data_IF_506711177241
#
_entry.id   IF_506711177241
#
_cell.length_a   1.000
_cell.length_b   1.000
_cell.length_c   1.000
_cell.angle_alpha   90.00
_cell.angle_beta   90.00
_cell.angle_gamma   90.00
#
_symmetry.space_group_name_H-M   'P 1'
#
loop_
_entity.id
_entity.type
_entity.pdbx_description
1 polymer ?
#
# COMPACT_ATOMS: atom_id res chain seq x y z
N UNK A 1 -30.55 11.87 -2.61
CA UNK A 1 -29.57 10.79 -2.45
C UNK A 1 -28.69 10.33 -3.51
N UNK A 2 -27.31 10.75 -3.24
CA UNK A 2 -25.94 10.64 -4.21
C UNK A 2 -25.82 9.52 -5.03
N UNK A 3 -25.31 9.76 -6.26
CA UNK A 3 -24.82 8.31 -6.58
C UNK A 3 -23.35 7.74 -6.07
N UNK A 4 -23.14 8.38 -5.80
CA UNK A 4 -21.73 8.60 -4.31
C UNK A 4 -22.43 7.50 -2.87
N UNK A 5 -23.64 7.68 -2.80
CA UNK A 5 -23.88 6.95 -1.42
C UNK A 5 -24.67 5.64 -1.90
N UNK A 6 -25.00 5.37 -3.06
CA UNK A 6 -25.31 4.25 -3.33
C UNK A 6 -24.62 3.35 -4.02
N UNK A 7 -23.50 3.74 -4.40
CA UNK A 7 -22.11 2.59 -4.82
C UNK A 7 -21.45 2.69 -3.65
N UNK A 8 -21.26 3.83 -2.89
CA UNK A 8 -20.26 2.89 -1.30
C UNK A 8 -21.11 1.80 -0.91
N UNK A 9 -22.69 2.09 -0.34
CA UNK A 9 -23.69 1.02 -0.06
C UNK A 9 -24.14 -0.20 -1.04
N UNK A 10 -23.25 -0.31 -2.26
CA UNK A 10 -23.09 -1.96 -3.06
C UNK A 10 -21.90 -2.44 -3.12
N UNK A 11 -20.71 -1.26 -3.08
CA UNK A 11 -19.10 -1.39 -3.05
C UNK A 11 -18.72 -2.66 -1.33
N UNK A 12 -19.07 -1.82 -0.54
CA UNK A 12 -18.97 -2.12 0.91
C UNK A 12 -19.46 -3.92 1.35
N UNK A 13 -20.23 -3.67 0.99
CA UNK A 13 -20.70 -5.49 1.24
C UNK A 13 -20.28 -6.51 0.41
N UNK A 14 -20.39 -5.57 -0.79
CA UNK A 14 -19.46 -6.75 -2.13
C UNK A 14 -18.38 -7.45 -1.39
N UNK A 15 -17.25 -6.01 -1.58
CA UNK A 15 -15.95 -6.09 -0.75
C UNK A 15 -15.92 -7.30 0.29
N UNK A 16 -16.61 -7.08 1.48
CA UNK A 16 -16.80 -7.95 3.28
C UNK A 16 -16.96 -9.31 2.36
N UNK A 17 -18.02 -9.79 1.25
CA UNK A 17 -18.35 -11.17 0.77
C UNK A 17 -17.42 -11.53 0.35
N UNK A 18 -16.48 -10.63 -0.33
CA UNK A 18 -15.54 -11.14 -1.16
C UNK A 18 -14.16 -11.50 -0.50
N UNK A 19 -14.14 -10.84 0.79
CA UNK A 19 -13.08 -10.64 1.81
C UNK A 19 -13.25 -12.76 2.54
N UNK A 20 -14.75 -12.68 2.88
CA UNK A 20 -14.62 -14.07 3.56
C UNK A 20 -14.98 -14.85 2.90
N UNK A 21 -15.36 -14.73 1.63
CA UNK A 21 -14.51 -15.98 0.61
C UNK A 21 -13.36 -16.39 0.48
N UNK A 22 -12.85 -14.89 0.14
CA UNK A 22 -11.28 -15.39 0.00
C UNK A 22 -10.60 -16.11 0.88
N UNK A 23 -10.62 -15.84 2.24
CA UNK A 23 -10.38 -16.44 3.40
C UNK A 23 -10.68 -17.87 3.94
N UNK A 24 -12.01 -18.30 3.56
CA UNK A 24 -12.34 -19.51 3.55
C UNK A 24 -11.73 -20.54 2.49
N UNK A 25 -11.60 -19.88 1.52
CA UNK A 25 -11.16 -20.33 0.10
C UNK A 25 -9.71 -20.81 0.34
N UNK A 26 -8.83 -19.92 1.01
CA UNK A 26 -7.46 -20.21 0.66
C UNK A 26 -6.90 -21.15 1.43
N UNK A 27 -7.31 -21.80 2.80
CA UNK A 27 -6.67 -22.79 3.21
C UNK A 27 -6.73 -24.58 2.53
N UNK A 28 -8.13 -24.34 1.58
CA UNK A 28 -8.63 -25.37 0.66
C UNK A 28 -7.72 -24.65 -0.48
N UNK A 29 -6.67 -24.18 -1.04
CA UNK A 29 -6.45 -23.70 -2.19
C UNK A 29 -4.61 -24.36 -1.75
N UNK A 30 -4.19 -23.85 -0.55
CA UNK A 30 -3.00 -24.51 -0.23
C UNK A 30 -2.71 -25.73 -0.16
N UNK A 31 -4.23 -26.58 0.56
CA UNK A 31 -4.35 -28.15 0.51
C UNK A 31 -4.13 -28.80 -1.16
N UNK A 32 -4.64 -27.93 -1.90
CA UNK A 32 -4.76 -27.98 -2.84
C UNK A 32 -3.53 -28.44 -3.73
N UNK A 33 -2.82 -27.35 -3.36
CA UNK A 33 -1.55 -26.83 -4.07
C UNK A 33 -0.70 -27.87 -3.89
N UNK A 34 -0.67 -27.94 -2.19
CA UNK A 34 0.57 -28.88 -1.55
C UNK A 34 0.57 -30.62 -1.47
N UNK A 35 -0.83 -30.84 -2.00
CA UNK A 35 -0.99 -32.42 -2.98
C UNK A 35 -0.24 -32.13 -3.90
N UNK A 36 -0.39 -30.81 -5.08
CA UNK A 36 0.33 -31.11 -6.27
C UNK A 36 1.78 -30.95 -6.15
N UNK A 37 2.22 -30.23 -5.63
CA UNK A 37 3.72 -30.47 -4.80
C UNK A 37 4.77 -31.56 -4.70
N UNK A 38 3.28 -32.27 -3.62
CA UNK A 38 3.83 -33.45 -2.87
C UNK A 38 3.93 -34.43 -3.91
N UNK A 39 3.32 -34.68 -4.62
CA UNK A 39 3.11 -34.99 -6.11
C UNK A 39 4.50 -35.08 -7.12
N UNK A 40 4.97 -34.05 -6.99
CA UNK A 40 6.22 -33.23 -7.90
C UNK A 40 7.02 -33.66 -7.17
N UNK A 41 6.92 -34.03 -6.21
CA UNK A 41 8.63 -34.09 -4.93
C UNK A 41 8.61 -35.52 -5.40
N UNK A 42 7.46 -36.31 -5.28
CA UNK A 42 7.91 -37.91 -5.28
C UNK A 42 7.74 -38.61 -6.67
N UNK A 43 8.00 -37.41 -7.84
CA UNK A 43 8.56 -38.21 -8.85
C UNK A 43 9.41 -37.66 -8.62
N UNK A 44 10.96 -36.79 -8.59
CA UNK A 44 11.86 -36.25 -8.45
C UNK A 44 12.12 -36.39 -6.73
N UNK A 45 12.77 -37.57 -6.42
CA UNK A 45 13.21 -37.94 -4.89
C UNK A 45 14.60 -37.30 -4.71
N UNK A 46 15.64 -36.34 -5.47
CA UNK A 46 16.82 -35.83 -5.03
C UNK A 46 16.59 -34.95 -3.96
N UNK A 47 16.16 -33.99 -4.37
CA UNK A 47 16.17 -32.55 -3.88
C UNK A 47 15.49 -32.25 -2.32
N UNK A 48 14.63 -32.94 -2.07
CA UNK A 48 13.31 -31.78 -1.19
C UNK A 48 12.61 -33.55 -0.46
N UNK A 49 13.46 -32.90 1.22
CA UNK A 49 12.33 -33.94 1.93
C UNK A 49 10.69 -33.84 1.96
N UNK A 50 10.02 -35.35 1.79
CA UNK A 50 8.42 -34.33 1.91
C UNK A 50 8.19 -33.37 2.98
N UNK A 51 8.73 -34.22 4.18
CA UNK A 51 8.53 -33.56 5.55
C UNK A 51 8.51 -31.89 5.73
N UNK A 52 9.40 -31.44 5.15
CA UNK A 52 10.06 -30.42 5.17
C UNK A 52 8.69 -29.38 4.40
N UNK A 53 8.31 -30.41 3.33
CA UNK A 53 7.42 -29.37 2.32
C UNK A 53 5.83 -29.39 3.02
N UNK A 54 5.43 -30.69 3.79
CA UNK A 54 4.21 -30.81 4.56
C UNK A 54 4.73 -29.80 5.88
N UNK A 55 5.61 -29.85 6.63
CA UNK A 55 5.59 -28.43 7.88
C UNK A 55 5.35 -26.95 7.08
N UNK A 56 5.97 -26.90 6.56
CA UNK A 56 5.51 -25.78 6.03
C UNK A 56 4.15 -25.45 5.33
N UNK A 57 3.67 -26.30 5.00
CA UNK A 57 2.54 -26.11 4.69
C UNK A 57 1.41 -26.04 5.60
N UNK A 58 1.78 -26.72 6.54
CA UNK A 58 0.88 -27.10 7.83
C UNK A 58 1.08 -25.89 8.81
N UNK A 59 2.36 -25.31 8.83
CA UNK A 59 2.40 -24.09 9.08
C UNK A 59 1.44 -22.73 8.79
N UNK A 60 1.67 -22.72 7.39
CA UNK A 60 1.29 -21.37 6.60
C UNK A 60 -0.32 -21.41 6.47
N UNK A 61 -0.93 -22.94 6.51
CA UNK A 61 -2.53 -23.15 6.93
C UNK A 61 -2.61 -22.68 8.53
N UNK A 62 -1.95 -22.83 8.79
CA UNK A 62 -2.84 -22.49 10.58
C UNK A 62 -2.38 -21.03 10.97
N UNK A 63 -1.26 -20.51 10.28
CA UNK A 63 -0.99 -19.10 10.29
C UNK A 63 -2.17 -18.29 9.58
N UNK A 64 -3.07 -18.81 8.20
CA UNK A 64 -3.38 -17.87 7.64
C UNK A 64 -4.95 -18.64 7.87
N UNK A 65 -5.40 -19.61 9.27
CA UNK A 65 -6.76 -19.65 9.37
C UNK A 65 -6.69 -19.07 10.65
N UNK A 66 -5.61 -18.96 11.31
CA UNK A 66 -6.03 -18.06 12.59
C UNK A 66 -5.94 -16.11 12.12
N UNK A 67 -5.49 -15.95 10.93
CA UNK A 67 -5.47 -14.45 10.27
C UNK A 67 -7.64 -14.79 9.54
N UNK A 68 -7.75 -15.27 9.18
CA UNK A 68 -9.59 -16.03 8.88
C UNK A 68 -10.17 -15.81 9.95
N UNK A 69 -10.03 -16.62 11.19
CA UNK A 69 -10.67 -16.32 12.01
C UNK A 69 -10.52 -14.95 13.08
N UNK A 70 -9.83 -14.70 12.81
CA UNK A 70 -9.41 -13.26 13.47
C UNK A 70 -10.10 -12.36 12.49
N UNK A 71 -10.27 -12.01 11.13
CA UNK A 71 -11.00 -11.60 10.15
C UNK A 71 -13.02 -11.66 10.40
N UNK A 72 -12.56 -13.13 10.84
CA UNK A 72 -14.21 -13.65 11.04
C UNK A 72 -14.90 -13.01 12.63
N UNK A 73 -14.07 -12.89 13.25
CA UNK A 73 -13.81 -12.69 14.76
C UNK A 73 -14.17 -11.19 15.07
N UNK A 74 -13.66 -10.60 14.34
CA UNK A 74 -13.89 -8.37 13.70
C UNK A 74 -15.30 -8.60 13.72
N UNK A 75 -15.43 -9.35 12.19
CA UNK A 75 -16.55 -9.18 11.51
C UNK A 75 -18.13 -9.41 12.94
N UNK A 76 -17.77 -9.81 13.84
CA UNK A 76 -18.68 -10.40 14.80
C UNK A 76 -18.75 -10.07 16.38
N UNK A 77 -17.31 -9.20 16.75
CA UNK A 77 -17.12 -8.59 17.83
C UNK A 77 -17.14 -7.14 17.29
N UNK A 78 -17.43 -6.69 16.58
CA UNK A 78 -17.75 -5.09 15.78
C UNK A 78 -18.78 -4.30 16.54
N UNK A 79 -18.77 -4.78 17.93
CA UNK A 79 -20.17 -3.54 18.69
C UNK A 79 -18.83 -3.03 19.24
N UNK A 80 -18.14 -3.72 19.89
CA UNK A 80 -17.31 -2.75 20.75
C UNK A 80 -16.38 -1.94 19.29
N UNK A 81 -15.59 -2.21 18.95
CA UNK A 81 -14.81 -1.37 17.89
C UNK A 81 -15.56 -0.51 16.71
N UNK A 82 -16.86 -0.62 16.73
CA UNK A 82 -17.84 0.19 16.38
C UNK A 82 -18.03 1.59 17.25
N UNK A 83 -18.41 1.63 18.17
CA UNK A 83 -17.99 2.61 19.13
C UNK A 83 -16.24 3.40 19.01
N UNK A 84 -15.88 2.44 19.16
CA UNK A 84 -14.53 3.39 19.13
C UNK A 84 -13.82 3.78 17.54
N UNK A 85 -14.47 3.14 16.65
CA UNK A 85 -14.32 3.89 15.57
C UNK A 85 -15.19 5.16 15.26
N UNK A 86 -16.48 5.08 15.52
CA UNK A 86 -17.89 6.30 15.34
C UNK A 86 -16.74 7.13 16.21
N UNK A 87 -16.46 7.48 17.29
CA UNK A 87 -15.49 8.18 18.26
C UNK A 87 -14.33 8.98 16.97
N UNK A 88 -13.66 7.91 16.42
CA UNK A 88 -12.70 8.76 15.54
C UNK A 88 -13.25 9.09 14.74
N UNK A 89 -14.36 8.48 13.98
CA UNK A 89 -15.39 9.25 12.71
C UNK A 89 -15.43 10.47 12.96
N UNK A 90 -16.55 10.70 14.00
CA UNK A 90 -16.55 12.06 14.79
C UNK A 90 -15.40 12.95 15.41
N UNK A 91 -14.28 12.26 15.76
CA UNK A 91 -12.86 13.13 16.26
C UNK A 91 -12.69 13.67 15.55
N UNK A 92 -11.87 12.71 14.36
CA UNK A 92 -10.84 13.16 13.45
C UNK A 92 -11.46 14.71 12.21
N UNK A 93 -12.22 14.71 12.09
CA UNK A 93 -13.12 15.66 11.30
C UNK A 93 -12.91 16.99 12.43
N UNK A 94 -13.42 16.73 13.48
CA UNK A 94 -13.53 17.87 14.39
C UNK A 94 -12.08 18.20 14.51
N UNK A 95 -11.17 17.66 14.85
CA UNK A 95 -9.86 17.78 15.37
C UNK A 95 -8.92 18.37 14.02
N UNK A 96 -9.71 17.73 12.77
CA UNK A 96 -8.87 18.47 11.28
C UNK A 96 -9.92 19.88 11.14
N UNK A 97 -10.70 20.31 11.09
CA UNK A 97 -11.49 21.41 11.58
C UNK A 97 -10.80 22.62 12.29
N UNK A 98 -10.50 22.14 13.74
CA UNK A 98 -10.04 23.23 14.76
C UNK A 98 -8.63 23.01 14.14
N UNK A 99 -7.70 21.97 14.10
CA UNK A 99 -6.32 22.58 13.31
C UNK A 99 -6.02 23.56 12.35
N UNK A 100 -7.49 23.13 11.03
CA UNK A 100 -7.58 24.58 10.23
C UNK A 100 -7.85 25.57 10.48
N UNK A 101 -9.32 25.71 11.48
CA UNK A 101 -9.63 26.57 12.28
C UNK A 101 -8.19 28.04 12.75
N UNK A 102 -7.70 27.24 13.46
CA UNK A 102 -6.38 28.06 14.57
C UNK A 102 -5.25 27.84 13.82
N UNK A 103 -5.22 27.53 12.37
CA UNK A 103 -4.15 27.08 11.82
C UNK A 103 -2.80 28.65 11.96
N UNK A 104 -3.05 29.74 12.01
CA UNK A 104 -2.37 30.73 12.01
C UNK A 104 -1.94 30.76 13.40
N UNK A 105 -2.80 30.65 14.21
CA UNK A 105 -2.52 30.55 15.96
C UNK A 105 -1.45 29.69 16.16
N UNK A 106 -1.97 28.34 15.62
CA UNK A 106 -0.55 27.43 16.12
C UNK A 106 0.75 27.52 15.34
N UNK A 107 0.68 27.93 14.25
CA UNK A 107 1.86 28.32 13.35
C UNK A 107 2.51 29.46 13.96
N UNK A 108 1.78 30.50 14.54
CA UNK A 108 2.90 31.93 15.48
C UNK A 108 3.22 31.19 16.66
N UNK A 109 2.44 30.59 17.31
CA UNK A 109 3.00 29.54 18.83
C UNK A 109 4.67 28.55 18.35
N UNK A 110 4.07 28.05 17.14
CA UNK A 110 5.75 27.44 16.62
C UNK A 110 6.58 27.81 16.02
N UNK A 111 6.43 29.00 15.92
CA UNK A 111 7.42 30.08 15.42
C UNK A 111 7.71 30.72 16.48
N UNK A 112 7.14 30.95 17.53
CA UNK A 112 7.62 31.66 18.62
C UNK A 112 9.11 31.01 19.52
N UNK A 113 8.89 29.26 18.95
CA UNK A 113 10.05 28.75 19.41
C UNK A 113 11.30 28.49 18.70
N UNK A 114 11.07 29.08 17.52
CA UNK A 114 12.14 28.99 16.45
C UNK A 114 13.41 30.30 16.38
N UNK A 115 14.81 30.08 15.88
CA UNK A 115 15.48 30.86 16.21
C UNK A 115 15.01 32.46 15.18
N UNK A 116 15.18 33.50 15.54
CA UNK A 116 14.87 34.81 14.72
C UNK A 116 15.40 34.75 13.16
N UNK A 117 16.52 34.47 12.57
CA UNK A 117 17.30 34.23 11.55
C UNK A 117 16.80 32.65 11.13
N UNK A 118 15.92 32.49 10.20
CA UNK A 118 14.78 31.40 10.08
C UNK A 118 14.36 31.59 8.42
N UNK A 119 15.67 32.02 7.67
CA UNK A 119 15.47 32.02 6.19
C UNK A 119 15.33 30.86 5.55
N UNK A 120 16.27 30.26 6.03
CA UNK A 120 16.73 28.60 5.54
C UNK A 120 15.53 27.84 5.41
N UNK A 121 14.92 27.93 7.16
CA UNK A 121 13.66 26.71 7.42
C UNK A 121 12.44 27.32 7.08
N UNK A 122 12.46 28.61 6.20
CA UNK A 122 11.18 29.29 5.65
C UNK A 122 11.39 28.71 4.61
N UNK A 123 12.64 28.72 3.75
CA UNK A 123 12.58 27.52 2.39
C UNK A 123 12.39 26.52 2.13
N UNK A 124 13.12 25.40 3.52
CA UNK A 124 12.66 23.93 3.51
C UNK A 124 10.98 24.19 3.42
N UNK A 125 10.75 24.99 4.19
CA UNK A 125 8.89 24.91 4.79
C UNK A 125 8.23 24.97 3.80
N UNK A 126 8.05 25.85 2.94
CA UNK A 126 7.58 26.46 1.81
C UNK A 126 7.81 25.32 0.69
N UNK A 127 9.25 24.58 0.54
CA UNK A 127 9.52 23.90 -0.61
C UNK A 127 8.15 22.09 0.29
N UNK A 128 8.86 22.24 1.26
CA UNK A 128 7.75 20.62 1.79
C UNK A 128 6.39 21.22 1.91
N UNK A 129 5.40 21.93 1.64
CA UNK A 129 4.40 22.16 1.89
C UNK A 129 3.77 21.73 -0.05
N UNK A 130 4.65 22.73 -0.36
CA UNK A 130 4.18 22.19 -1.80
C UNK A 130 4.20 20.34 -2.00
N UNK A 131 5.79 20.10 -1.88
CA UNK A 131 6.26 18.32 -2.23
C UNK A 131 4.75 17.80 -1.45
N UNK A 132 5.30 17.88 -0.24
CA UNK A 132 3.74 16.82 0.63
C UNK A 132 2.31 17.25 -0.01
N UNK A 133 1.78 18.59 0.07
CA UNK A 133 0.41 18.45 -1.03
C UNK A 133 -0.11 17.36 -2.44
N UNK A 134 1.09 17.93 -3.15
CA UNK A 134 1.52 16.95 -4.20
C UNK A 134 1.70 15.52 -4.85
N UNK A 135 2.44 15.19 -3.42
CA UNK A 135 2.08 13.48 -3.10
C UNK A 135 1.36 12.93 -2.52
N UNK A 136 0.76 14.02 -1.49
CA UNK A 136 -0.89 13.19 -1.14
C UNK A 136 -2.01 13.37 -2.28
N UNK A 137 -1.84 14.08 -3.03
CA UNK A 137 -2.69 14.29 -4.06
C UNK A 137 -2.60 13.62 -5.11
N UNK A 138 -1.32 13.07 -5.90
CA UNK A 138 -0.96 11.83 -6.40
C UNK A 138 -0.76 11.18 -5.94
N UNK A 139 -0.55 10.33 -5.06
CA UNK A 139 -1.23 9.16 -4.46
C UNK A 139 -2.84 8.93 -4.24
N UNK A 140 -3.33 10.10 -4.05
CA UNK A 140 -4.78 9.65 -3.86
C UNK A 140 -5.74 8.95 -5.74
N UNK A 141 -4.80 10.23 -6.57
CA UNK A 141 -5.24 10.17 -7.91
C UNK A 141 -4.62 8.63 -8.69
N UNK A 142 -2.99 8.14 -8.02
CA UNK A 142 -2.65 6.50 -8.62
C UNK A 142 -3.38 5.78 -8.14
N UNK A 143 -3.95 5.63 -6.74
CA UNK A 143 -4.67 4.69 -6.48
C UNK A 143 -6.16 4.80 -6.90
N UNK A 144 -6.54 5.65 -7.56
CA UNK A 144 -8.00 5.82 -8.29
C UNK A 144 -7.70 5.15 -9.48
N UNK A 145 -6.53 5.14 -10.38
CA UNK A 145 -6.17 4.91 -11.68
C UNK A 145 -5.89 3.57 -11.80
N UNK A 146 -4.70 2.99 -10.67
CA UNK A 146 -4.59 1.94 -10.90
C UNK A 146 -5.27 1.02 -10.31
N UNK A 147 -6.22 0.80 -9.17
CA UNK A 147 -7.32 0.35 -8.74
C UNK A 147 -8.50 0.24 -10.22
N UNK A 148 -8.80 1.23 -10.30
CA UNK A 148 -9.45 0.94 -11.59
C UNK A 148 -9.31 0.39 -13.21
N UNK A 149 -8.31 0.56 -13.17
CA UNK A 149 -7.64 0.06 -14.51
C UNK A 149 -7.84 -1.45 -13.84
N UNK A 150 -7.10 -2.24 -12.44
CA UNK A 150 -6.73 -3.56 -12.55
C UNK A 150 -8.62 -3.93 -12.41
N UNK A 151 -9.62 -2.78 -11.95
CA UNK A 151 -10.75 -3.52 -11.81
C UNK A 151 -11.00 -3.89 -13.08
N UNK A 152 -10.90 -3.35 -14.18
CA UNK A 152 -11.52 -3.50 -15.56
C UNK A 152 -10.61 -4.87 -16.48
N UNK A 153 -8.74 -4.76 -16.16
CA UNK A 153 -8.60 -5.97 -16.36
C UNK A 153 -8.70 -6.89 -15.64
N UNK A 154 -9.42 -7.43 -14.59
CA UNK A 154 -9.58 -8.35 -13.57
C UNK A 154 -11.03 -8.72 -14.14
N UNK A 155 -12.07 -7.23 -14.04
CA UNK A 155 -13.16 -8.09 -14.50
C UNK A 155 -13.61 -8.52 -15.99
N UNK A 156 -13.15 -7.98 -17.13
CA UNK A 156 -12.62 -8.31 -18.11
C UNK A 156 -12.72 -10.06 -18.43
N UNK A 157 -11.36 -10.26 -17.79
CA UNK A 157 -10.90 -11.48 -18.15
C UNK A 157 -11.35 -12.24 -16.94
N UNK A 158 -12.60 -12.15 -16.06
CA UNK A 158 -13.57 -12.69 -15.19
C UNK A 158 -13.07 -13.28 -14.18
N UNK A 159 -11.75 -12.74 -13.63
CA UNK A 159 -11.15 -12.97 -12.42
C UNK A 159 -11.62 -12.98 -11.16
N UNK A 160 -12.05 -14.00 -10.25
CA UNK A 160 -12.35 -14.52 -9.36
C UNK A 160 -11.90 -13.34 -8.15
N UNK A 161 -12.91 -12.61 -7.26
CA UNK A 161 -12.69 -11.58 -6.12
C UNK A 161 -11.98 -10.39 -6.59
N UNK A 162 -12.62 -10.15 -8.14
CA UNK A 162 -12.34 -8.83 -8.91
C UNK A 162 -12.09 -7.13 -7.93
N UNK A 163 -13.26 -7.48 -7.31
CA UNK A 163 -13.57 -6.04 -6.76
C UNK A 163 -12.29 -6.06 -5.56
N UNK A 164 -12.09 -7.34 -4.72
CA UNK A 164 -11.21 -7.20 -3.45
C UNK A 164 -10.24 -6.80 -4.25
N UNK A 165 -9.55 -8.08 -4.87
CA UNK A 165 -8.18 -7.95 -5.86
C UNK A 165 -7.46 -6.00 -6.36
N UNK A 166 -8.67 -5.61 -7.26
CA UNK A 166 -8.40 -4.72 -7.43
C UNK A 166 -7.66 -3.25 -6.60
N UNK A 167 -8.87 -3.63 -5.35
CA UNK A 167 -8.62 -2.41 -4.04
C UNK A 167 -7.34 -2.83 -3.44
N UNK A 168 -6.79 -3.92 -2.81
CA UNK A 168 -5.66 -4.60 -2.98
C UNK A 168 -4.37 -3.88 -4.04
N UNK A 169 -4.54 -4.03 -4.85
CA UNK A 169 -3.57 -3.53 -6.21
C UNK A 169 -3.57 -1.69 -5.67
N UNK A 170 -4.83 -0.86 -6.25
CA UNK A 170 -4.80 0.34 -6.25
C UNK A 170 -4.47 0.72 -4.86
N UNK A 171 -4.36 -0.31 -3.68
CA UNK A 171 -4.21 0.59 -2.32
C UNK A 171 -2.18 0.15 -2.20
N UNK A 172 -2.20 -0.68 -2.73
CA UNK A 172 -1.01 -1.30 -2.69
C UNK A 172 0.41 -0.40 -3.01
N UNK A 173 -0.32 0.74 -3.86
CA UNK A 173 0.95 1.53 -4.88
C UNK A 173 0.84 2.99 -3.03
N UNK A 174 0.24 3.00 -1.77
CA UNK A 174 0.59 3.76 -0.85
C UNK A 174 2.30 3.57 -0.43
N UNK A 175 2.42 2.21 -0.50
CA UNK A 175 4.47 1.76 -0.10
C UNK A 175 4.60 1.47 -1.67
N UNK A 176 5.75 2.11 -2.03
CA UNK A 176 6.62 2.43 -2.97
C UNK A 176 6.93 0.60 -3.48
N UNK A 177 7.50 -0.06 -4.18
CA UNK A 177 8.03 -1.09 -4.77
C UNK A 177 7.40 -2.12 -3.76
N UNK A 178 7.20 -2.42 -2.52
CA UNK A 178 6.89 -3.46 -1.42
C UNK A 178 5.33 -3.20 -1.68
N UNK A 179 4.54 -2.46 -2.16
CA UNK A 179 3.08 -2.50 -2.34
C UNK A 179 2.56 -3.44 -3.34
N UNK A 180 3.22 -3.26 -4.78
CA UNK A 180 3.25 -3.60 -5.82
C UNK A 180 3.66 -5.36 -5.67
N UNK A 181 5.10 -5.42 -5.17
CA UNK A 181 5.54 -7.03 -4.85
C UNK A 181 4.52 -7.82 -3.94
N UNK A 182 3.80 -6.83 -2.92
CA UNK A 182 2.77 -7.92 -2.07
C UNK A 182 1.61 -8.22 -2.50
N UNK A 183 1.06 -7.14 -3.49
CA UNK A 183 -0.04 -7.52 -4.23
C UNK A 183 -0.10 -8.56 -5.60
N UNK A 184 0.69 -8.45 -6.26
CA UNK A 184 1.35 -9.59 -6.77
C UNK A 184 0.90 -10.86 -6.48
N UNK A 185 1.28 -11.62 -4.96
CA UNK A 185 1.26 -12.71 -4.79
C UNK A 185 -0.86 -13.07 -4.64
N UNK A 186 -1.17 -12.26 -4.06
CA UNK A 186 -2.76 -12.91 -4.06
C UNK A 186 -3.11 -12.96 -5.73
N UNK A 187 -2.98 -12.19 -6.48
CA UNK A 187 -3.35 -11.62 -8.07
C UNK A 187 -2.80 -13.23 -8.61
N UNK A 188 -1.59 -13.44 -8.78
CA UNK A 188 -1.22 -14.76 -9.09
C UNK A 188 -1.64 -16.03 -8.59
N UNK A 189 -1.63 -16.40 -7.18
CA UNK A 189 -2.18 -16.91 -6.42
C UNK A 189 -3.73 -17.50 -7.14
N UNK A 190 -5.05 -16.23 -7.30
CA UNK A 190 -6.17 -16.40 -7.66
C UNK A 190 -5.77 -17.05 -9.14
N UNK A 191 -5.07 -16.18 -9.89
CA UNK A 191 -5.40 -16.76 -11.12
C UNK A 191 -4.92 -17.90 -11.59
N UNK A 192 -3.79 -18.31 -10.91
CA UNK A 192 -3.31 -19.90 -11.07
C UNK A 192 -4.22 -20.99 -10.58
N UNK A 193 -4.66 -20.34 -9.32
CA UNK A 193 -5.84 -21.63 -9.16
C UNK A 193 -7.01 -21.69 -9.39
N UNK A 194 -7.68 -20.37 -10.17
CA UNK A 194 -8.88 -20.52 -11.11
C UNK A 194 -8.51 -20.98 -12.98
N UNK A 195 -7.65 -20.75 -13.40
CA UNK A 195 -7.26 -20.85 -14.53
C UNK A 195 -6.15 -22.47 -14.37
N UNK A 196 -5.49 -22.52 -13.42
CA UNK A 196 -4.42 -23.42 -13.96
C UNK A 196 -3.40 -23.12 -14.47
N UNK A 197 -2.30 -23.14 -14.63
CA UNK A 197 -1.59 -23.08 -15.85
C UNK A 197 -1.88 -23.29 -17.30
N UNK A 198 -2.50 -22.24 -17.96
CA UNK A 198 -2.82 -21.96 -19.15
C UNK A 198 -2.83 -20.75 -19.96
N UNK A 199 -3.20 -20.46 -20.87
CA UNK A 199 -3.27 -18.92 -21.35
C UNK A 199 -3.95 -18.20 -21.23
N UNK A 200 -5.09 -18.54 -20.11
CA UNK A 200 -5.97 -17.09 -19.45
C UNK A 200 -5.20 -16.33 -18.42
N UNK A 201 -4.05 -17.88 -17.69
CA UNK A 201 -2.86 -17.46 -16.30
C UNK A 201 -2.45 -16.32 -17.06
N UNK A 202 -1.39 -17.28 -18.07
CA UNK A 202 -0.41 -16.18 -18.51
C UNK A 202 -1.16 -14.98 -19.00
N UNK A 203 -2.19 -14.33 -19.60
CA UNK A 203 -2.92 -13.27 -19.90
C UNK A 203 -3.16 -12.52 -18.93
N UNK A 204 -3.59 -13.03 -17.73
CA UNK A 204 -3.91 -11.97 -16.93
C UNK A 204 -1.99 -12.00 -15.87
N UNK A 205 -1.53 -12.66 -15.66
CA UNK A 205 -0.27 -11.89 -15.13
C UNK A 205 0.10 -11.34 -15.88
N UNK A 206 0.43 -11.52 -17.23
CA UNK A 206 0.86 -10.27 -18.31
C UNK A 206 0.21 -9.20 -18.87
N UNK A 207 -0.78 -8.75 -18.45
CA UNK A 207 -1.57 -7.31 -18.57
C UNK A 207 -1.40 -7.10 -17.02
N UNK A 208 -1.83 -7.92 -15.96
CA UNK A 208 -1.27 -7.02 -14.21
C UNK A 208 0.21 -6.65 -14.31
N UNK A 209 1.17 -7.29 -15.18
CA UNK A 209 2.49 -6.80 -14.96
C UNK A 209 2.76 -5.84 -16.02
N UNK A 210 1.87 -5.33 -17.47
CA UNK A 210 2.02 -4.55 -17.54
C UNK A 210 1.11 -2.84 -16.80
N UNK A 211 0.15 -3.72 -16.29
CA UNK A 211 -0.32 -2.51 -15.51
C UNK A 211 0.88 -1.73 -14.65
N UNK A 212 1.51 -2.82 -14.00
CA UNK A 212 2.66 -2.57 -13.02
C UNK A 212 3.82 -1.87 -13.32
N UNK A 213 4.16 -2.14 -14.66
CA UNK A 213 5.34 -1.25 -15.77
C UNK A 213 5.13 -0.45 -15.88
N UNK A 214 3.39 -0.41 -16.37
CA UNK A 214 2.97 1.43 -17.11
C UNK A 214 2.75 2.34 -15.66
N UNK A 215 2.03 2.06 -14.17
CA UNK A 215 2.66 2.78 -13.26
C UNK A 215 4.20 2.67 -12.80
N UNK A 216 4.56 1.98 -12.89
CA UNK A 216 6.07 2.57 -12.48
C UNK A 216 6.70 3.31 -13.26
N UNK A 217 6.61 3.10 -14.62
CA UNK A 217 7.50 3.70 -15.61
C UNK A 217 6.75 5.30 -15.99
N UNK A 218 5.38 5.28 -16.73
CA UNK A 218 4.23 6.09 -17.03
C UNK A 218 3.98 7.05 -16.00
N UNK A 219 3.24 6.33 -14.93
CA UNK A 219 2.09 7.05 -14.09
C UNK A 219 2.95 7.59 -13.00
N UNK A 220 3.60 6.60 -12.36
CA UNK A 220 4.53 7.91 -11.07
C UNK A 220 5.51 9.06 -11.74
N UNK A 221 6.44 9.08 -12.72
CA UNK A 221 6.70 10.12 -13.51
C UNK A 221 5.95 11.25 -13.62
N UNK A 222 4.71 11.21 -14.16
CA UNK A 222 3.67 11.96 -14.51
C UNK A 222 3.16 12.92 -13.57
N UNK A 223 2.77 11.88 -12.47
CA UNK A 223 1.76 12.04 -11.14
C UNK A 223 3.15 13.08 -10.21
N UNK A 224 4.42 12.58 -10.06
CA UNK A 224 5.06 12.82 -8.98
C UNK A 224 6.64 13.70 -9.49
N UNK A 225 6.89 13.81 -11.11
CA UNK A 225 8.13 14.65 -11.39
C UNK A 225 8.59 15.83 -10.87
N UNK A 226 8.00 16.31 -10.07
CA UNK A 226 9.06 17.63 -9.50
C UNK A 226 8.93 16.78 -8.13
N UNK A 227 8.20 15.87 -7.36
CA UNK A 227 8.44 15.38 -5.99
C UNK A 227 9.37 14.27 -5.96
N UNK A 228 9.90 13.71 -7.23
CA UNK A 228 10.90 12.62 -7.21
C UNK A 228 11.85 12.94 -7.95
N UNK A 229 12.90 13.75 -7.50
CA UNK A 229 13.81 13.56 -8.15
C UNK A 229 15.00 12.82 -7.39
N UNK A 230 14.29 11.72 -6.53
CA UNK A 230 15.26 10.64 -6.17
C UNK A 230 15.65 9.46 -7.11
N UNK A 231 17.01 9.13 -6.59
CA UNK A 231 17.21 7.74 -7.00
C UNK A 231 16.76 6.68 -6.48
N UNK A 232 15.78 5.52 -7.11
CA UNK A 232 15.62 4.29 -6.78
C UNK A 232 16.08 3.76 -5.34
N UNK A 233 17.10 3.75 -5.50
CA UNK A 233 17.57 2.86 -4.01
C UNK A 233 17.73 3.73 -2.85
N UNK A 234 17.57 5.23 -3.07
CA UNK A 234 17.35 5.91 -1.63
C UNK A 234 15.86 6.07 -1.17
N UNK A 235 14.78 5.78 -2.10
CA UNK A 235 13.50 5.58 -2.28
C UNK A 235 13.14 4.17 -1.73
N UNK A 236 14.06 3.69 -1.85
CA UNK A 236 13.62 1.69 -1.02
C UNK A 236 14.38 1.63 -0.16
N UNK A 237 15.58 2.50 0.49
CA UNK A 237 16.01 2.45 1.31
C UNK A 237 15.05 3.02 2.48
N UNK A 238 14.72 4.52 1.96
CA UNK A 238 13.42 5.51 2.74
C UNK A 238 12.24 4.66 3.32
N UNK A 239 11.95 3.37 2.49
CA UNK A 239 11.02 2.75 2.48
C UNK A 239 11.49 2.00 3.88
N UNK A 240 12.22 1.30 4.07
CA UNK A 240 13.18 0.28 4.63
C UNK A 240 12.94 1.19 6.31
N UNK A 241 13.95 2.07 6.44
CA UNK A 241 14.54 3.04 7.29
C UNK A 241 13.19 3.35 8.37
N UNK A 242 12.30 4.52 6.83
CA UNK A 242 10.89 4.64 7.96
C UNK A 242 10.16 3.69 8.55
N UNK A 243 9.65 2.99 7.48
CA UNK A 243 9.09 1.73 7.74
C UNK A 243 9.26 1.35 8.69
N UNK A 244 10.67 0.74 8.95
CA UNK A 244 10.99 0.44 10.42
C UNK A 244 10.75 0.60 11.96
N UNK A 245 10.32 2.04 11.46
CA UNK A 245 11.21 3.45 12.60
C UNK A 245 9.04 3.64 12.94
N UNK A 246 8.27 4.03 12.19
CA UNK A 246 7.16 4.47 12.33
C UNK A 246 6.32 3.69 11.70
N UNK A 247 6.24 2.36 11.19
CA UNK A 247 5.36 1.06 10.27
C UNK A 247 4.89 1.68 9.68
N UNK A 248 3.27 1.44 9.15
CA UNK A 248 2.47 1.70 8.00
C UNK A 248 2.76 3.17 7.42
N UNK A 249 2.74 4.35 8.41
CA UNK A 249 2.85 5.74 8.08
C UNK A 249 4.20 5.91 7.90
N UNK A 250 5.62 5.36 8.03
CA UNK A 250 6.45 5.94 7.81
C UNK A 250 6.91 5.21 6.43
N UNK A 251 6.12 4.15 5.85
CA UNK A 251 6.83 3.58 4.99
C UNK A 251 5.80 4.69 3.59
N UNK A 252 4.36 5.00 3.98
CA UNK A 252 3.98 5.88 2.78
C UNK A 252 4.36 7.29 3.18
N UNK A 253 4.84 7.64 4.29
CA UNK A 253 5.35 9.01 4.02
C UNK A 253 6.96 8.90 3.86
N UNK A 254 7.45 7.57 3.08
CA UNK A 254 8.75 7.72 3.22
C UNK A 254 9.36 8.79 1.84
N UNK A 255 8.65 9.03 1.03
CA UNK A 255 9.68 10.04 -0.04
C UNK A 255 9.17 11.16 0.34
N UNK A 256 8.48 11.78 0.69
CA UNK A 256 8.16 13.41 1.41
C UNK A 256 9.40 13.07 2.72
N UNK A 257 9.70 11.90 3.26
CA UNK A 257 10.84 12.03 4.67
C UNK A 257 12.05 12.31 3.81
N UNK A 258 12.34 11.64 2.80
CA UNK A 258 13.87 11.39 1.93
C UNK A 258 14.20 12.73 1.42
N UNK A 259 12.84 13.49 0.62
CA UNK A 259 13.03 14.61 0.07
C UNK A 259 13.36 15.65 1.04
N UNK A 260 12.97 15.69 2.55
CA UNK A 260 12.97 16.48 4.08
C UNK A 260 14.16 16.33 3.77
N UNK A 261 14.76 15.25 4.30
CA UNK A 261 16.55 15.03 4.77
C UNK A 261 17.14 15.66 3.42
N UNK A 262 16.90 15.74 2.09
CA UNK A 262 17.61 15.91 0.73
C UNK A 262 17.38 17.34 0.68
N UNK A 263 16.22 18.35 1.25
CA UNK A 263 15.78 19.25 1.39
C UNK A 263 17.02 19.80 2.64
N UNK A 264 16.82 19.83 3.78
CA UNK A 264 17.68 19.94 4.66
C UNK A 264 19.35 20.30 4.53
N UNK A 265 19.75 18.98 4.02
CA UNK A 265 21.07 19.24 3.60
C UNK A 265 21.59 19.65 2.17
N UNK A 266 20.66 20.18 1.53
CA UNK A 266 21.25 21.18 0.65
C UNK A 266 21.07 22.51 0.88
N UNK A 267 20.13 22.93 1.69
CA UNK A 267 20.24 24.20 2.53
C UNK A 267 20.89 24.21 3.67
N UNK A 268 21.63 23.54 4.32
CA UNK A 268 22.68 23.23 5.24
C UNK A 268 24.16 24.17 4.81
N UNK A 269 24.26 25.37 5.44
CA UNK A 269 25.45 25.76 5.21
C UNK A 269 26.99 25.35 4.96
N UNK A 270 27.10 24.72 3.91
CA UNK A 270 28.27 24.56 3.58
C UNK A 270 29.70 25.16 4.26
N UNK A 271 30.84 24.46 4.36
CA UNK A 271 31.55 24.60 4.99
C UNK A 271 32.72 25.79 4.19
N UNK A 272 32.52 25.22 2.96
CA UNK A 272 32.97 26.38 1.83
C UNK A 272 33.40 27.31 1.47
N UNK A 273 32.66 28.00 2.17
CA UNK A 273 32.57 29.39 2.57
C UNK A 273 33.92 30.23 3.51
N UNK A 274 34.38 28.95 3.77
CA UNK A 274 35.59 29.44 5.08
C UNK A 274 37.06 29.43 4.33
N UNK A 275 36.95 29.20 2.98
CA UNK A 275 38.28 28.98 2.07
C UNK A 275 38.51 30.13 1.20
N UNK A 276 37.64 31.49 1.30
CA UNK A 276 37.81 32.82 0.51
C UNK A 276 37.76 33.98 0.84
N UNK A 277 38.88 34.21 1.93
CA UNK A 277 39.18 35.22 2.84
C UNK A 277 41.04 34.67 2.80
#
# INVERSE_FOLDING_TARGET
MCIRDRFLVWLIPLIFQQTQAFFLEVPIWLNNFRSYVENLVQSNQELISSDQISSFFTELIGRLSSLSQGVLDASISGIQDTVVFSIYLIMIPVLVFFFLFDKERIIRGFLMLLPKKREMLSEVWIEMDDQLSNYVWGKGVEILIVGFAAALIFGIMGLNYTALLSIIVGLSVLIPYVGAFLATIPVIVVALLQFGIGFDFYMIVGLYLLLQALDGNLLVPILFSDAVKLHPVVIMLAVFVFGGIFGFWGAFFSIPLATFIKAVWNSWPSTSAYNEN
#
